data_IF_595432664163
#
_entry.id   IF_595432664163
#
_cell.length_a   1.000
_cell.length_b   1.000
_cell.length_c   1.000
_cell.angle_alpha   90.00
_cell.angle_beta   90.00
_cell.angle_gamma   90.00
#
_symmetry.space_group_name_H-M   'P 1'
#
loop_
_entity.id
_entity.type
_entity.pdbx_description
1 polymer ?
#
# COMPACT_ATOMS: atom_id res chain seq x y z
N UNK A 1 5.81 -13.84 2.52
CA UNK A 1 5.36 -12.86 2.41
C UNK A 1 5.12 -12.21 1.60
N UNK A 2 3.69 -11.29 1.58
CA UNK A 2 3.75 -10.08 0.29
C UNK A 2 3.17 -9.14 0.82
N UNK A 3 3.70 -7.77 0.04
CA UNK A 3 3.47 -6.80 -0.08
C UNK A 3 1.93 -6.49 -0.64
N UNK A 4 0.85 -6.45 -0.47
CA UNK A 4 -0.07 -5.76 -1.52
C UNK A 4 -0.33 -4.50 -1.71
N UNK A 5 -0.50 -3.82 -2.19
CA UNK A 5 -0.83 -2.40 -2.82
C UNK A 5 -2.07 -2.07 -3.53
N UNK A 6 -3.44 -1.49 -3.53
CA UNK A 6 -4.33 -1.62 -4.38
C UNK A 6 -4.42 0.30 -4.22
N UNK A 7 -4.54 1.07 -5.93
CA UNK A 7 -5.13 1.79 -5.53
C UNK A 7 -6.34 2.05 -6.43
N UNK A 8 -6.87 2.75 -5.58
CA UNK A 8 -8.52 2.85 -5.87
C UNK A 8 -9.30 4.37 -5.90
N UNK A 9 -10.57 3.96 -6.90
CA UNK A 9 -10.96 5.21 -6.52
C UNK A 9 -11.38 5.78 -5.01
N UNK A 10 -11.24 6.71 -4.61
CA UNK A 10 -11.93 7.23 -3.64
C UNK A 10 -13.71 7.17 -3.10
N UNK A 11 -13.30 6.08 -1.91
CA UNK A 11 -14.45 6.10 -1.20
C UNK A 11 -14.21 4.27 -1.72
N UNK A 12 -13.80 3.39 -1.75
CA UNK A 12 -13.30 2.06 -2.06
C UNK A 12 -12.79 1.33 -1.01
N UNK A 13 -11.94 2.07 -0.76
CA UNK A 13 -10.72 1.66 0.05
C UNK A 13 -11.50 0.67 1.37
N UNK A 14 -12.52 1.10 2.29
CA UNK A 14 -13.00 0.17 3.35
C UNK A 14 -13.15 -0.81 2.57
N UNK A 15 -14.07 -1.17 1.60
CA UNK A 15 -15.05 -2.03 1.29
C UNK A 15 -13.47 -3.09 1.05
N UNK A 16 -12.68 -2.59 0.46
CA UNK A 16 -11.04 -3.69 0.01
C UNK A 16 -10.16 -4.14 0.84
N UNK A 17 -10.31 -3.63 1.90
CA UNK A 17 -9.81 -2.96 3.52
C UNK A 17 -10.70 -4.06 4.04
N UNK A 18 -11.69 -4.55 4.11
CA UNK A 18 -12.68 -5.96 4.70
C UNK A 18 -12.60 -7.01 3.55
N UNK A 19 -12.36 -6.83 2.65
CA UNK A 19 -12.21 -8.34 1.80
C UNK A 19 -10.72 -8.41 2.39
N UNK A 20 -9.81 -8.09 1.92
CA UNK A 20 -8.49 -8.48 2.33
C UNK A 20 -7.96 -8.86 3.80
N UNK A 21 -8.89 -8.22 4.56
CA UNK A 21 -8.93 -8.73 5.87
C UNK A 21 -9.65 -10.45 6.21
N UNK A 22 -10.47 -10.21 5.33
CA UNK A 22 -11.42 -11.67 5.10
C UNK A 22 -10.50 -12.36 4.74
N UNK A 23 -9.58 -12.42 3.98
CA UNK A 23 -8.42 -13.31 3.20
C UNK A 23 -7.18 -13.22 4.19
N UNK A 24 -7.06 -12.74 5.53
CA UNK A 24 -6.28 -13.49 5.78
C UNK A 24 -4.89 -12.51 6.06
N UNK A 25 -5.11 -10.77 5.86
CA UNK A 25 -3.89 -10.01 5.87
C UNK A 25 -4.14 -9.73 7.43
N UNK A 26 -2.53 -10.11 7.54
CA UNK A 26 -1.63 -9.80 8.91
C UNK A 26 -2.00 -7.81 9.35
N UNK A 27 -1.41 -7.45 8.14
CA UNK A 27 -1.55 -5.66 8.54
C UNK A 27 -2.49 -5.14 7.44
N UNK A 28 -3.39 -4.21 7.97
CA UNK A 28 -4.14 -3.08 7.04
C UNK A 28 -3.85 -2.06 7.37
N UNK A 29 -3.25 -0.97 5.99
CA UNK A 29 -3.80 0.53 6.34
C UNK A 29 -4.18 0.91 4.88
N UNK A 30 -5.07 2.19 5.22
CA UNK A 30 -5.20 2.80 3.89
C UNK A 30 -4.81 4.39 3.71
N UNK A 31 -4.54 4.89 3.05
CA UNK A 31 -4.08 6.27 3.08
C UNK A 31 -4.58 6.98 1.64
N UNK A 32 -5.09 8.39 1.66
CA UNK A 32 -5.24 9.00 0.43
C UNK A 32 -4.23 9.62 0.27
N UNK A 33 -4.28 9.66 -1.59
CA UNK A 33 -3.48 10.09 -2.47
C UNK A 33 -4.27 10.59 -3.88
N UNK A 34 -3.29 11.23 -4.48
CA UNK A 34 -4.40 11.95 -5.95
C UNK A 34 -3.07 11.42 -7.38
N UNK A 35 -3.97 11.01 -8.00
CA UNK A 35 -3.62 10.28 -9.41
C UNK A 35 -3.85 11.34 -10.55
N UNK A 36 -2.38 12.00 -11.25
CA UNK A 36 -2.99 12.47 -12.35
C UNK A 36 -3.52 11.35 -13.73
N UNK A 37 -4.26 12.31 -13.94
CA UNK A 37 -4.64 12.37 -15.34
C UNK A 37 -4.25 12.64 -16.69
N UNK A 38 -4.28 12.34 -17.53
CA UNK A 38 -3.43 13.08 -19.08
C UNK A 38 -4.37 14.65 -19.34
N UNK A 39 -3.79 14.97 -19.50
CA UNK A 39 -3.88 16.57 -19.63
C UNK A 39 -5.39 16.78 -20.66
N UNK A 40 -5.60 16.11 -21.75
CA UNK A 40 -6.74 15.84 -22.46
C UNK A 40 -7.66 15.54 -21.51
N UNK A 41 -7.46 14.56 -20.27
CA UNK A 41 -9.02 14.76 -19.22
C UNK A 41 -8.42 15.51 -18.57
N UNK A 42 -7.83 16.23 -17.96
CA UNK A 42 -7.78 17.19 -17.06
C UNK A 42 -8.45 18.62 -17.73
N UNK A 43 -8.28 18.87 -18.85
CA UNK A 43 -8.99 19.51 -19.75
C UNK A 43 -10.42 19.79 -19.78
N UNK A 44 -10.71 18.48 -20.07
CA UNK A 44 -12.52 17.83 -20.24
C UNK A 44 -12.91 18.16 -19.23
N UNK A 45 -12.43 17.68 -17.47
CA UNK A 45 -13.55 17.51 -16.26
C UNK A 45 -12.48 18.66 -15.38
N UNK A 46 -12.28 19.88 -16.05
CA UNK A 46 -11.72 20.65 -15.19
C UNK A 46 -11.22 20.32 -14.00
N UNK A 47 -10.50 19.14 -13.88
CA UNK A 47 -9.94 18.70 -12.74
C UNK A 47 -7.99 18.89 -12.28
N UNK A 48 -8.06 19.26 -11.81
CA UNK A 48 -5.90 18.70 -11.65
C UNK A 48 -5.83 17.53 -11.09
N UNK A 49 -6.39 16.85 -10.25
CA UNK A 49 -6.41 15.80 -9.59
C UNK A 49 -7.35 14.63 -9.10
N UNK A 50 -7.50 13.37 -8.94
CA UNK A 50 -8.56 12.56 -9.11
C UNK A 50 -7.87 11.88 -7.72
N UNK A 51 -8.69 12.30 -6.59
CA UNK A 51 -8.93 11.51 -5.51
C UNK A 51 -8.81 9.99 -5.63
N UNK A 52 -7.77 9.40 -4.98
CA UNK A 52 -7.50 8.01 -4.66
C UNK A 52 -7.24 7.43 -3.34
N UNK A 53 -7.80 6.43 -3.03
CA UNK A 53 -7.10 5.80 -1.63
C UNK A 53 -6.26 4.60 -1.99
N UNK A 54 -5.22 4.14 -1.21
CA UNK A 54 -4.41 3.22 -1.28
C UNK A 54 -4.67 2.36 0.09
N UNK A 55 -4.81 1.26 -0.33
CA UNK A 55 -4.71 0.37 0.43
C UNK A 55 -3.89 -0.65 0.06
N UNK A 56 -2.79 -0.41 1.37
CA UNK A 56 -1.65 -1.60 1.53
C UNK A 56 -1.60 -2.95 2.71
N UNK A 57 -1.44 -4.08 2.46
CA UNK A 57 -1.12 -4.95 3.46
C UNK A 57 -0.55 -5.55 3.19
N UNK A 58 0.05 -6.32 4.23
CA UNK A 58 0.77 -7.77 4.45
C UNK A 58 -0.29 -9.07 4.48
N UNK A 59 0.13 -9.89 3.50
CA UNK A 59 -0.18 -11.45 3.42
C UNK A 59 0.75 -12.23 3.22
N UNK A 60 0.73 -13.56 3.81
CA UNK A 60 1.56 -14.54 3.28
C UNK A 60 1.33 -14.85 1.51
N UNK A 61 2.13 -15.93 1.34
CA UNK A 61 1.91 -15.62 0.01
C UNK A 61 0.69 -16.88 -0.93
N UNK A 62 0.16 -17.64 -0.10
CA UNK A 62 -0.99 -18.41 -0.50
C UNK A 62 -2.08 -17.51 -0.43
N UNK A 63 -2.13 -16.53 0.75
CA UNK A 63 -3.41 -15.70 0.92
C UNK A 63 -3.06 -14.28 0.07
N UNK A 64 -2.64 -13.94 -0.32
CA UNK A 64 -2.05 -12.88 -0.90
C UNK A 64 -2.57 -13.24 -2.53
N UNK A 65 -2.19 -14.51 -3.02
CA UNK A 65 -2.82 -14.88 -4.48
C UNK A 65 -4.13 -15.00 -4.35
N UNK A 66 -4.94 -15.38 -3.42
CA UNK A 66 -6.73 -15.28 -3.16
C UNK A 66 -6.99 -14.01 -3.51
N UNK A 67 -6.45 -13.37 -2.44
CA UNK A 67 -6.71 -11.60 -2.26
C UNK A 67 -6.79 -10.89 -3.95
N UNK A 68 -5.42 -11.35 -4.24
CA UNK A 68 -5.37 -10.89 -5.60
C UNK A 68 -6.08 -11.45 -6.75
N UNK A 69 -6.72 -12.56 -6.60
CA UNK A 69 -8.05 -13.21 -7.64
C UNK A 69 -9.06 -12.18 -7.18
N UNK A 70 -9.52 -12.30 -5.78
CA UNK A 70 -10.91 -11.79 -5.85
C UNK A 70 -11.02 -10.32 -6.12
N UNK A 71 -9.62 -9.10 -5.88
CA UNK A 71 -9.41 -8.07 -6.41
C UNK A 71 -9.29 -7.40 -7.58
N UNK A 72 -8.82 -8.54 -8.61
CA UNK A 72 -8.87 -8.68 -9.85
C UNK A 72 -10.29 -8.87 -10.50
N UNK A 73 -11.39 -9.55 -9.90
CA UNK A 73 -12.74 -9.04 -10.06
C UNK A 73 -13.54 -8.50 -9.86
N UNK A 74 -13.04 -7.91 -8.63
CA UNK A 74 -13.57 -6.41 -8.09
C UNK A 74 -13.22 -5.26 -9.20
N UNK A 75 -12.06 -5.00 -9.15
CA UNK A 75 -11.30 -3.83 -9.88
C UNK A 75 -12.23 -3.93 -11.40
N UNK A 76 -11.98 -5.53 -12.16
CA UNK A 76 -12.63 -5.06 -13.82
C UNK A 76 -14.18 -4.85 -13.54
N UNK A 77 -14.86 -4.69 -12.52
CA UNK A 77 -15.96 -4.28 -12.46
C UNK A 77 -16.38 -2.83 -12.31
N UNK A 78 -15.25 -2.27 -11.32
CA UNK A 78 -15.48 -0.92 -11.20
C UNK A 78 -14.43 0.41 -12.28
N UNK A 79 -13.43 -0.72 -13.04
CA UNK A 79 -12.80 -0.10 -14.16
C UNK A 79 -11.97 0.95 -14.13
N UNK A 80 -11.61 1.40 -12.79
CA UNK A 80 -10.65 2.31 -12.41
C UNK A 80 -9.59 2.18 -11.45
N UNK A 81 -9.63 0.94 -10.48
CA UNK A 81 -8.32 0.40 -10.17
C UNK A 81 -7.29 -0.32 -10.35
N UNK A 82 -5.89 0.04 -9.95
CA UNK A 82 -4.81 -1.25 -10.33
C UNK A 82 -4.45 -2.02 -8.54
N UNK A 83 -3.81 -3.02 -8.90
CA UNK A 83 -3.65 -3.78 -7.56
C UNK A 83 -2.56 -4.27 -7.90
N UNK A 84 -1.40 -4.87 -7.07
CA UNK A 84 0.12 -5.36 -7.29
C UNK A 84 0.48 -6.01 -6.25
N UNK A 85 1.42 -7.39 -6.02
CA UNK A 85 2.26 -7.37 -4.94
C UNK A 85 3.64 -6.81 -5.42
N UNK A 86 4.19 -7.44 -4.25
CA UNK A 86 5.84 -7.29 -3.94
C UNK A 86 6.11 -8.24 -2.89
N UNK A 87 7.26 -8.89 -3.08
CA UNK A 87 7.98 -9.96 -2.41
C UNK A 87 8.39 -9.11 -1.12
N UNK A 88 8.08 -9.25 0.24
CA UNK A 88 8.84 -8.86 1.68
C UNK A 88 9.89 -9.94 1.76
N UNK A 89 10.62 -9.12 2.38
CA UNK A 89 11.54 -10.07 3.43
C UNK A 89 11.27 -9.87 4.69
N UNK A 90 10.79 -11.17 5.21
CA UNK A 90 10.72 -11.07 6.86
C UNK A 90 12.15 -11.25 7.59
N UNK A 91 12.15 -10.13 8.71
CA UNK A 91 13.35 -10.68 9.19
C UNK A 91 13.19 -11.41 10.33
N UNK A 92 14.49 -12.34 9.88
CA UNK A 92 14.70 -13.51 10.72
C UNK A 92 14.66 -14.69 10.25
N UNK A 93 14.69 -14.22 8.57
CA UNK A 93 14.87 -16.00 7.72
C UNK A 93 15.45 -15.62 6.35
N UNK A 94 15.64 -14.60 5.83
CA UNK A 94 15.69 -14.14 4.88
C UNK A 94 17.97 -14.90 4.87
N UNK A 95 17.34 -15.62 3.79
CA UNK A 95 18.46 -16.26 3.08
C UNK A 95 18.50 -15.51 1.78
N UNK A 96 17.64 -14.40 1.06
CA UNK A 96 17.89 -13.99 -0.22
C UNK A 96 19.34 -12.80 -0.13
N UNK A 97 19.77 -13.33 -1.40
CA UNK A 97 20.71 -12.76 -1.78
C UNK A 97 20.48 -10.81 -2.34
N UNK A 98 20.42 -9.97 -1.49
CA UNK A 98 20.26 -8.92 -2.40
C UNK A 98 21.09 -8.00 -3.07
N UNK A 99 20.20 -8.60 -4.69
CA UNK A 99 21.12 -8.01 -5.57
C UNK A 99 21.53 -6.35 -5.35
N UNK A 100 20.61 -5.29 -4.91
CA UNK A 100 20.35 -4.49 -4.72
C UNK A 100 21.02 -3.71 -3.78
N UNK A 101 21.93 -2.47 -3.78
CA UNK A 101 22.71 -1.82 -2.53
C UNK A 101 21.55 -1.32 -1.79
N UNK A 102 20.50 -0.87 -2.35
CA UNK A 102 19.37 -0.06 -1.41
C UNK A 102 18.21 -1.09 -1.06
N UNK A 103 17.25 -0.75 0.05
CA UNK A 103 16.31 -0.77 0.65
C UNK A 103 15.44 -0.28 1.12
N UNK A 104 14.17 -0.63 0.65
CA UNK A 104 13.03 0.60 0.98
C UNK A 104 12.34 -0.02 2.31
N UNK A 105 12.21 0.76 3.04
CA UNK A 105 11.83 -0.04 4.87
C UNK A 105 10.41 0.75 5.09
N UNK A 106 9.71 0.00 5.21
CA UNK A 106 8.08 0.55 5.49
C UNK A 106 8.13 0.30 6.97
N UNK A 107 7.20 1.26 7.54
CA UNK A 107 7.63 1.13 9.38
C UNK A 107 5.98 1.50 9.12
N UNK A 108 4.87 1.12 9.91
CA UNK A 108 3.54 1.25 10.32
C UNK A 108 3.84 1.23 11.79
N UNK A 109 3.27 2.84 12.09
CA UNK A 109 2.90 3.17 14.17
C UNK A 109 1.75 3.79 14.20
N UNK A 110 1.76 3.90 15.35
CA UNK A 110 0.75 4.59 16.03
C UNK A 110 0.72 5.85 15.61
N UNK A 111 -0.04 6.87 15.66
CA UNK A 111 -0.13 8.17 14.89
C UNK A 111 0.98 8.61 15.66
N UNK A 112 1.21 9.08 17.12
CA UNK A 112 2.08 9.79 17.33
C UNK A 112 3.64 9.00 17.60
N UNK A 113 3.88 8.38 16.72
CA UNK A 113 5.46 7.73 17.19
C UNK A 113 6.37 7.88 15.76
N UNK A 114 5.37 8.41 14.97
CA UNK A 114 5.99 8.54 13.21
C UNK A 114 7.40 9.10 13.48
N UNK A 115 7.33 10.07 14.13
CA UNK A 115 8.60 11.17 14.19
C UNK A 115 10.02 10.37 15.07
N UNK A 116 9.51 9.38 15.51
CA UNK A 116 9.88 9.06 16.65
C UNK A 116 10.99 7.50 15.52
N UNK A 117 9.98 6.83 14.69
CA UNK A 117 10.46 5.99 14.11
C UNK A 117 11.20 6.60 12.91
N UNK A 118 11.13 8.11 12.48
CA UNK A 118 12.04 8.48 11.26
C UNK A 118 13.24 8.52 12.32
N UNK A 119 13.18 9.20 13.44
CA UNK A 119 14.83 9.51 14.30
C UNK A 119 15.51 8.08 13.76
N UNK A 120 14.79 6.91 14.67
CA UNK A 120 15.68 5.93 14.74
C UNK A 120 16.02 5.54 13.08
N UNK A 121 15.59 5.24 12.23
CA UNK A 121 15.93 5.11 11.39
C UNK A 121 16.97 6.17 10.98
N UNK A 122 17.13 7.28 11.16
CA UNK A 122 17.62 8.36 10.38
C UNK A 122 19.72 8.06 11.09
N UNK A 123 19.05 7.76 12.45
CA UNK A 123 20.17 7.38 13.51
C UNK A 123 20.99 5.64 12.62
N UNK A 124 20.54 5.05 12.18
CA UNK A 124 20.85 4.08 11.78
C UNK A 124 21.29 3.99 10.01
N UNK A 125 21.27 5.03 10.12
CA UNK A 125 22.02 5.20 8.33
C UNK A 125 20.98 5.83 7.06
N UNK A 126 19.47 5.68 7.62
CA UNK A 126 18.86 6.26 6.15
C UNK A 126 18.71 7.55 6.11
N UNK A 127 18.90 7.70 5.08
CA UNK A 127 19.15 8.87 4.64
C UNK A 127 18.25 10.54 4.53
N UNK A 128 16.55 9.65 4.44
CA UNK A 128 15.24 10.44 4.25
C UNK A 128 14.37 9.59 4.76
N UNK A 129 13.58 10.25 5.02
CA UNK A 129 12.08 9.29 5.19
C UNK A 129 10.99 9.85 4.62
N UNK A 130 9.26 9.03 4.39
CA UNK A 130 8.22 9.78 3.52
C UNK A 130 7.12 9.17 5.42
N UNK A 131 6.49 10.38 5.77
CA UNK A 131 5.67 10.18 6.74
C UNK A 131 4.51 10.38 6.05
N UNK A 132 3.36 9.46 6.35
CA UNK A 132 2.07 8.98 5.26
C UNK A 132 1.21 9.06 6.38
N UNK A 133 -0.22 9.86 6.69
CA UNK A 133 -1.04 9.10 7.51
C UNK A 133 -2.03 8.62 7.36
N UNK A 134 -2.15 7.22 7.60
CA UNK A 134 -3.20 6.40 7.25
C UNK A 134 -3.89 6.17 8.26
N UNK A 135 -4.78 4.96 8.27
CA UNK A 135 -5.53 4.49 8.97
C UNK A 135 -5.83 2.72 8.92
N UNK A 136 -5.68 2.57 9.58
CA UNK A 136 -5.55 0.69 10.15
C UNK A 136 -7.57 0.25 10.12
N UNK A 137 -7.08 -0.98 9.36
CA UNK A 137 -8.07 -2.14 9.62
C UNK A 137 -8.20 -2.46 11.22
N UNK A 138 -8.91 -2.48 11.92
CA UNK A 138 -9.16 -3.09 13.75
C UNK A 138 -9.70 -4.73 13.29
#
# INVERSE_FOLDING_TARGET
MQLLRAILPRGKGSEFMKTIKDDGAIVITCYYGYGSASESIQSKLKVNKIKKEIVMAILDDENAKIAMDELEEKLFKINTGVAFTSQLEYKGESNLQNESNYQALYVIVDRHEGQKAVAIAQENGAKGATLIHGRGSA
#
